data_IF_465325285315
#
_entry.id   IF_465325285315
#
_cell.length_a   1.000
_cell.length_b   1.000
_cell.length_c   1.000
_cell.angle_alpha   90.00
_cell.angle_beta   90.00
_cell.angle_gamma   90.00
#
_symmetry.space_group_name_H-M   'P 1'
#
loop_
_entity.id
_entity.type
_entity.pdbx_description
1 polymer ?
#
# COMPACT_ATOMS: atom_id res chain seq x y z
N UNK A 1 7.51 13.79 0.86
CA UNK A 1 6.34 12.89 2.44
C UNK A 1 6.89 11.53 2.07
N UNK A 2 6.77 11.52 3.48
CA UNK A 2 7.37 10.05 3.85
C UNK A 2 6.15 9.07 3.87
N UNK A 3 6.74 7.54 3.33
CA UNK A 3 5.39 6.16 3.53
C UNK A 3 5.41 6.25 4.89
N UNK A 4 4.09 5.85 5.33
CA UNK A 4 3.34 5.75 6.98
C UNK A 4 2.77 4.80 6.75
N UNK A 5 3.37 4.27 8.24
CA UNK A 5 2.74 2.62 8.75
C UNK A 5 2.18 3.32 10.26
N UNK A 6 0.56 2.73 9.89
CA UNK A 6 -0.42 3.19 11.08
C UNK A 6 0.33 2.27 12.42
N UNK A 7 0.10 3.11 13.53
CA UNK A 7 0.76 2.63 14.66
C UNK A 7 -0.07 1.21 15.02
N UNK A 8 -1.31 0.92 14.83
CA UNK A 8 -1.64 0.01 15.05
C UNK A 8 -1.42 -0.93 14.25
N UNK A 9 -1.33 -0.77 13.11
CA UNK A 9 -0.71 -1.77 12.49
C UNK A 9 0.75 -2.09 12.91
N UNK A 10 1.21 -1.78 13.32
CA UNK A 10 2.18 -2.00 13.58
C UNK A 10 2.24 -2.66 15.56
N UNK A 11 1.67 -2.31 16.00
CA UNK A 11 1.02 -3.40 17.12
C UNK A 11 0.24 -4.66 16.70
N UNK A 12 -0.49 -4.77 15.80
CA UNK A 12 -1.16 -5.56 15.67
C UNK A 12 0.39 -7.16 14.44
N UNK A 13 0.99 -6.50 14.02
CA UNK A 13 2.07 -7.25 13.34
C UNK A 13 3.32 -7.55 14.64
N UNK A 14 3.01 -7.11 15.47
CA UNK A 14 4.03 -7.34 16.48
C UNK A 14 4.75 -8.05 17.13
N UNK A 15 3.94 -9.55 16.90
CA UNK A 15 4.61 -10.83 17.21
C UNK A 15 4.75 -11.61 16.26
N UNK A 16 5.02 -11.05 14.70
CA UNK A 16 5.87 -11.58 13.58
C UNK A 16 6.55 -10.88 12.64
N UNK A 17 6.90 -9.22 13.21
CA UNK A 17 7.71 -7.99 12.86
C UNK A 17 9.22 -8.29 13.12
N UNK A 18 9.63 -9.13 13.90
CA UNK A 18 11.18 -9.85 13.95
C UNK A 18 11.62 -10.56 12.87
N UNK A 19 10.21 -11.07 11.80
CA UNK A 19 10.62 -12.15 11.22
C UNK A 19 10.96 -10.80 9.37
N UNK A 20 10.85 -9.07 9.73
CA UNK A 20 11.02 -8.72 8.05
C UNK A 20 11.88 -7.82 8.52
N UNK A 21 12.82 -8.00 7.54
CA UNK A 21 13.83 -6.60 8.17
C UNK A 21 14.16 -5.40 8.21
N UNK A 22 12.98 -5.01 7.30
CA UNK A 22 12.71 -3.38 7.32
C UNK A 22 11.13 -3.44 7.82
N UNK A 23 10.85 -2.22 8.63
CA UNK A 23 9.14 -1.57 8.97
C UNK A 23 8.60 -1.21 7.62
N UNK A 24 9.51 -0.99 6.29
CA UNK A 24 8.36 -0.77 5.24
C UNK A 24 7.97 -2.53 4.51
N UNK A 25 8.48 -3.61 5.14
CA UNK A 25 7.99 -5.10 4.54
C UNK A 25 6.44 -4.96 5.13
N UNK A 26 6.28 -4.48 6.55
CA UNK A 26 4.57 -4.32 7.42
C UNK A 26 4.06 -3.17 6.45
N UNK A 27 4.25 -1.93 5.88
CA UNK A 27 3.61 -1.54 4.88
C UNK A 27 3.40 -1.86 3.84
N UNK A 28 4.60 -2.41 3.09
CA UNK A 28 4.00 -3.38 1.58
C UNK A 28 3.06 -4.30 1.92
N UNK A 29 2.88 -4.91 2.77
CA UNK A 29 1.74 -6.16 3.05
C UNK A 29 0.47 -5.52 3.01
N UNK A 30 0.21 -4.16 3.75
CA UNK A 30 -0.68 -3.52 3.93
C UNK A 30 -1.28 -2.81 2.54
N UNK A 31 -0.18 -2.83 2.08
CA UNK A 31 0.10 -1.55 0.93
C UNK A 31 -0.75 -2.72 -0.61
N UNK A 32 -0.67 -3.97 -0.55
CA UNK A 32 -0.73 -5.14 -1.29
C UNK A 32 -2.27 -5.43 -1.39
N UNK A 33 -2.64 -5.34 0.10
CA UNK A 33 -4.36 -5.69 0.23
C UNK A 33 -4.67 -4.47 0.27
N UNK A 34 -4.33 -3.40 0.00
CA UNK A 34 -5.60 -2.09 -0.32
C UNK A 34 -5.18 -1.98 -1.84
N UNK A 35 -4.13 -2.21 -2.53
CA UNK A 35 -4.16 -2.42 -3.89
C UNK A 35 -4.92 -3.65 -4.41
N UNK A 36 -5.03 -4.49 -3.90
CA UNK A 36 -6.25 -5.72 -4.39
C UNK A 36 -7.51 -5.12 -3.81
N UNK A 37 -7.85 -4.94 -3.01
CA UNK A 37 -9.27 -4.71 -2.42
C UNK A 37 -9.70 -2.90 -3.35
N UNK A 38 -8.57 -2.45 -3.74
CA UNK A 38 -9.12 -0.96 -4.39
C UNK A 38 -9.64 -0.05 -3.40
N UNK A 39 -9.00 -0.11 -1.85
CA UNK A 39 -9.78 0.56 -1.05
C UNK A 39 -8.46 1.03 -0.15
N UNK A 40 -8.59 2.79 -0.86
CA UNK A 40 -8.19 3.79 0.22
C UNK A 40 -8.65 4.09 1.42
N UNK A 41 -7.81 4.37 2.60
CA UNK A 41 -8.76 4.94 3.68
C UNK A 41 -7.88 6.56 4.18
N UNK A 42 -8.81 7.57 3.95
CA UNK A 42 -8.24 8.86 3.88
C UNK A 42 -8.39 9.26 5.29
N UNK A 43 -9.19 8.87 6.31
CA UNK A 43 -9.65 9.39 7.80
C UNK A 43 -7.89 9.29 8.76
N UNK A 44 -6.96 8.45 8.27
CA UNK A 44 -6.07 8.27 9.64
C UNK A 44 -5.48 9.42 9.64
N UNK A 45 -5.57 10.32 10.70
CA UNK A 45 -4.74 11.25 11.09
C UNK A 45 -3.30 10.88 11.41
N UNK A 46 -2.27 12.06 11.32
CA UNK A 46 -0.89 12.84 11.46
C UNK A 46 -0.17 11.68 12.90
N UNK A 47 -1.28 11.59 13.83
CA UNK A 47 -0.91 11.27 15.38
C UNK A 47 -1.11 9.77 15.18
N UNK A 48 -1.32 9.53 14.40
CA UNK A 48 -1.65 7.58 14.44
C UNK A 48 -1.07 6.94 13.54
N UNK A 49 0.10 7.83 12.49
CA UNK A 49 0.76 7.06 11.95
C UNK A 49 2.54 7.14 12.69
N UNK A 50 3.26 6.34 11.98
CA UNK A 50 4.69 6.90 12.35
C UNK A 50 5.25 6.62 10.45
N UNK A 51 6.02 7.76 10.48
CA UNK A 51 6.88 8.16 8.91
C UNK A 51 8.16 7.42 8.69
N UNK A 52 7.80 6.61 7.36
CA UNK A 52 8.99 5.53 7.36
C UNK A 52 10.40 6.70 6.50
N UNK A 53 10.08 6.04 5.46
CA UNK A 53 11.16 6.95 4.32
C UNK A 53 10.54 7.20 3.64
N UNK A 54 11.41 8.51 2.70
CA UNK A 54 10.68 8.92 1.67
C UNK A 54 11.23 8.04 -0.14
N UNK A 55 11.61 7.39 0.20
CA UNK A 55 11.99 6.59 -1.02
C UNK A 55 12.06 5.07 -0.72
N UNK A 56 11.91 4.01 -1.88
CA UNK A 56 12.16 2.58 -1.93
C UNK A 56 13.09 1.72 -1.35
N UNK A 57 12.91 1.35 -0.46
CA UNK A 57 14.16 0.66 0.22
C UNK A 57 14.74 -0.45 -0.36
N UNK A 58 16.31 -1.29 0.05
CA UNK A 58 16.19 -2.47 -0.40
C UNK A 58 15.77 -3.06 -1.80
N UNK A 59 15.39 -4.45 -1.60
CA UNK A 59 14.96 -4.82 -2.83
C UNK A 59 13.86 -4.48 -3.68
N UNK A 60 12.88 -3.34 -2.57
CA UNK A 60 11.35 -2.72 -3.55
C UNK A 60 12.34 -1.56 -4.19
N UNK A 61 13.62 -0.74 -4.20
CA UNK A 61 14.18 0.14 -5.14
C UNK A 61 14.05 -0.35 -6.37
N UNK A 62 15.03 -1.50 -6.80
CA UNK A 62 14.22 -1.76 -8.51
C UNK A 62 12.81 -1.97 -8.86
N UNK A 63 12.02 -2.59 -7.82
CA UNK A 63 10.87 -2.41 -8.74
C UNK A 63 9.97 -1.08 -8.14
N UNK A 64 10.48 -0.17 -7.76
CA UNK A 64 9.65 1.30 -7.49
C UNK A 64 8.47 1.54 -8.29
N UNK A 65 9.24 1.18 -9.67
CA UNK A 65 8.31 1.94 -11.08
C UNK A 65 7.59 0.98 -11.15
N UNK A 66 7.46 -0.36 -10.58
CA UNK A 66 6.26 -1.48 -11.08
C UNK A 66 5.16 -1.06 -9.55
N UNK A 67 5.74 -0.63 -8.63
CA UNK A 67 4.70 -0.09 -7.70
C UNK A 67 4.06 1.08 -7.40
N UNK A 68 4.77 1.98 -8.67
CA UNK A 68 4.07 3.37 -9.34
C UNK A 68 2.85 2.76 -10.58
N UNK A 69 3.47 2.02 -11.22
CA UNK A 69 2.57 1.31 -11.97
C UNK A 69 0.85 1.24 -11.52
N UNK A 70 1.26 -0.03 -10.47
CA UNK A 70 0.09 -0.47 -9.94
C UNK A 70 -0.67 0.66 -9.12
N UNK A 71 0.08 1.55 -8.54
CA UNK A 71 -1.09 2.70 -7.85
C UNK A 71 -1.84 3.65 -8.79
N UNK A 72 -1.15 3.87 -10.02
CA UNK A 72 -1.74 4.43 -11.30
C UNK A 72 -3.23 3.70 -11.77
N UNK A 73 -2.52 2.70 -12.09
CA UNK A 73 -3.78 1.78 -12.33
C UNK A 73 -5.12 1.49 -11.56
N UNK A 74 -4.88 1.10 -9.76
CA UNK A 74 -5.59 0.99 -9.19
C UNK A 74 -6.60 2.42 -9.12
N UNK A 75 -5.83 3.34 -9.08
CA UNK A 75 -6.41 4.79 -9.28
C UNK A 75 -7.27 5.21 -10.07
N UNK A 76 -6.95 4.97 -11.14
CA UNK A 76 -7.61 5.04 -12.30
C UNK A 76 -8.77 3.80 -12.38
N UNK A 77 -8.98 2.96 -12.15
CA UNK A 77 -10.23 2.09 -12.18
C UNK A 77 -11.18 2.56 -10.86
N UNK A 78 -10.38 3.07 -9.99
CA UNK A 78 -11.26 3.57 -9.20
C UNK A 78 -12.19 4.71 -9.34
N UNK A 79 -11.54 5.94 -9.90
CA UNK A 79 -11.96 6.87 -10.96
C UNK A 79 -12.96 6.69 -11.83
N UNK A 80 -13.07 5.10 -12.70
CA UNK A 80 -14.04 4.62 -13.53
C UNK A 80 -12.94 5.40 -14.64
N UNK A 81 -11.96 5.93 -15.20
CA UNK A 81 -10.99 5.63 -16.37
C UNK A 81 -10.27 4.85 -16.47
N UNK A 82 -11.01 4.62 -18.41
CA UNK A 82 -10.18 4.25 -19.07
C UNK A 82 -9.00 4.25 -19.56
N UNK A 83 -8.01 3.43 -19.91
CA UNK A 83 -6.43 3.69 -20.49
C UNK A 83 -6.90 4.31 -21.85
N UNK A 84 -8.19 4.72 -22.55
CA UNK A 84 -8.45 5.15 -23.90
C UNK A 84 -8.75 6.54 -23.48
N UNK A 85 -8.48 6.87 -22.02
CA UNK A 85 -9.20 8.14 -21.97
C UNK A 85 -7.92 9.07 -21.60
N UNK A 86 -7.23 8.98 -22.91
CA UNK A 86 -5.55 9.63 -22.56
C UNK A 86 -5.35 11.30 -21.51
N UNK A 87 -6.46 12.20 -21.98
CA UNK A 87 -6.10 13.47 -21.63
C UNK A 87 -6.11 13.28 -20.15
N UNK A 88 -7.46 12.34 -19.74
CA UNK A 88 -7.92 12.62 -17.95
C UNK A 88 -6.58 11.11 -17.87
N UNK A 89 -6.17 10.23 -18.21
CA UNK A 89 -5.33 9.45 -17.73
C UNK A 89 -4.03 10.30 -17.85
N UNK A 90 -2.75 11.11 -18.62
CA UNK A 90 -2.34 12.10 -17.93
C UNK A 90 -2.52 12.90 -17.08
N UNK A 91 -3.93 13.42 -17.19
CA UNK A 91 -3.56 14.57 -15.54
C UNK A 91 -3.62 13.48 -14.34
N UNK A 92 -4.12 12.58 -14.59
CA UNK A 92 -4.21 11.48 -12.95
C UNK A 92 -2.31 11.32 -13.33
N UNK A 93 -1.70 11.02 -14.08
CA UNK A 93 -0.14 10.39 -13.73
C UNK A 93 0.76 11.59 -13.41
N UNK A 94 0.45 12.71 -13.84
CA UNK A 94 1.24 14.02 -14.14
C UNK A 94 0.83 14.52 -12.25
N UNK A 95 -0.60 14.41 -11.68
CA UNK A 95 -0.60 14.80 -10.52
C UNK A 95 0.18 13.45 -9.66
N UNK A 96 0.55 12.59 -9.72
CA UNK A 96 0.70 11.47 -8.93
C UNK A 96 2.24 10.73 -9.32
N UNK A 97 2.84 11.27 -9.85
CA UNK A 97 4.08 10.75 -10.06
C UNK A 97 5.29 12.02 -10.67
N UNK A 98 6.67 11.73 -10.08
CA UNK A 98 7.76 12.88 -10.09
C UNK A 98 8.94 12.19 -10.19
N UNK A 99 9.19 12.04 -11.66
CA UNK A 99 10.60 10.89 -12.20
C UNK A 99 11.63 11.89 -11.00
N UNK A 100 11.64 12.63 -10.89
CA UNK A 100 13.10 13.19 -10.15
C UNK A 100 13.20 12.77 -8.64
N UNK A 101 12.49 12.44 -8.00
CA UNK A 101 11.87 12.22 -6.44
C UNK A 101 12.73 10.57 -6.62
N UNK A 102 12.72 10.56 -5.35
CA UNK A 102 13.36 9.24 -4.97
C UNK A 102 12.47 7.97 -5.63
N UNK A 103 11.00 8.48 -4.83
CA UNK A 103 10.05 7.45 -5.34
C UNK A 103 9.87 7.14 -6.45
N UNK A 104 10.19 8.34 -7.28
CA UNK A 104 9.26 8.68 -8.29
C UNK A 104 7.87 8.81 -8.40
N UNK A 105 7.55 9.21 -7.14
CA UNK A 105 6.12 9.39 -6.77
C UNK A 105 6.31 11.39 -6.47
N UNK A 106 4.97 12.36 -6.91
CA UNK A 106 4.74 13.15 -6.20
C UNK A 106 4.25 13.26 -4.63
N UNK A 107 3.97 14.22 -4.11
CA UNK A 107 3.71 13.98 -2.99
C UNK A 107 2.18 14.02 -2.65
N UNK A 108 1.70 13.86 -3.73
CA UNK A 108 0.28 13.27 -3.77
C UNK A 108 0.25 12.03 -4.28
N UNK A 109 1.15 11.28 -4.89
CA UNK A 109 1.31 9.82 -5.05
C UNK A 109 2.13 8.97 -3.83
N UNK A 110 2.49 9.76 -2.86
CA UNK A 110 3.47 9.47 -2.02
C UNK A 110 1.55 9.24 -0.85
N UNK A 111 1.14 10.24 -0.64
CA UNK A 111 -0.19 10.39 -0.53
C UNK A 111 -1.26 9.22 -0.13
N UNK A 112 -1.58 9.07 -1.49
CA UNK A 112 -2.27 8.20 -2.10
C UNK A 112 -1.89 7.06 -1.86
N UNK A 113 -0.89 6.13 -2.03
CA UNK A 113 0.18 5.00 -1.75
C UNK A 113 -0.04 4.82 -0.15
N UNK A 114 -0.24 6.00 1.02
CA UNK A 114 -0.11 5.45 2.80
C UNK A 114 -2.27 5.66 2.55
N UNK A 115 -2.70 6.31 1.95
CA UNK A 115 -3.97 5.53 1.94
C UNK A 115 -4.37 4.67 1.42
N UNK A 116 -4.21 3.80 0.56
CA UNK A 116 -4.27 2.39 0.07
C UNK A 116 -3.27 1.48 1.47
N UNK A 117 -2.37 1.80 1.84
CA UNK A 117 -1.78 1.19 2.74
C UNK A 117 -2.07 0.98 3.94
N UNK A 118 -3.16 2.42 4.24
CA UNK A 118 -3.98 2.45 5.67
C UNK A 118 -5.49 1.65 5.25
N UNK A 119 -6.05 1.48 4.05
CA UNK A 119 -7.08 0.82 4.02
C UNK A 119 -7.19 -0.66 3.25
N UNK A 120 -5.80 -0.92 3.07
CA UNK A 120 -5.06 -2.32 3.53
C UNK A 120 -4.88 -3.22 4.58
N UNK A 121 -4.72 -1.83 5.70
CA UNK A 121 -4.94 -2.71 6.86
C UNK A 121 -6.15 -3.26 7.87
N UNK A 122 -7.26 -1.95 7.07
CA UNK A 122 -8.39 -2.56 7.51
C UNK A 122 -8.80 -3.65 7.16
N UNK A 123 -8.84 -3.70 5.52
CA UNK A 123 -9.11 -5.10 4.84
C UNK A 123 -8.31 -6.47 5.81
N UNK A 124 -6.74 -6.35 6.06
CA UNK A 124 -6.29 -7.29 6.72
C UNK A 124 -6.93 -7.61 7.97
N UNK A 125 -7.65 -6.64 8.71
CA UNK A 125 -8.25 -6.64 10.03
C UNK A 125 -9.64 -7.36 9.66
N UNK A 126 -10.67 -6.98 8.75
CA UNK A 126 -11.45 -7.66 8.31
C UNK A 126 -11.38 -8.95 7.85
N UNK A 127 -10.36 -9.47 7.50
CA UNK A 127 -10.34 -10.76 6.85
C UNK A 127 -9.62 -11.83 7.88
N UNK A 128 -8.52 -11.27 9.07
CA UNK A 128 -8.16 -12.29 10.47
C UNK A 128 -9.12 -11.73 11.11
N UNK A 129 -9.77 -12.62 12.18
CA UNK A 129 -10.77 -12.91 12.84
C UNK A 129 -9.56 -12.46 14.39
N UNK A 130 -8.22 -12.79 14.38
CA UNK A 130 -6.83 -12.00 15.34
C UNK A 130 -5.93 -11.66 14.42
N UNK A 131 -5.10 -11.06 15.31
CA UNK A 131 -3.78 -10.77 14.93
C UNK A 131 -2.37 -11.72 14.73
N UNK A 132 -1.78 -11.78 13.72
CA UNK A 132 -1.01 -12.97 13.59
C UNK A 132 0.12 -12.94 14.50
N UNK A 133 -0.07 -14.67 15.01
CA UNK A 133 0.72 -14.88 15.90
C UNK A 133 2.13 -15.70 16.14
N UNK A 134 2.11 -16.50 14.71
CA UNK A 134 2.94 -16.82 14.27
C UNK A 134 3.14 -16.56 12.42
N UNK A 135 4.74 -16.50 11.52
CA UNK A 135 4.74 -16.36 10.45
C UNK A 135 4.02 -17.31 9.69
N UNK A 136 3.92 -18.32 9.75
CA UNK A 136 3.79 -19.53 8.82
C UNK A 136 2.36 -19.82 8.05
N UNK A 137 1.45 -18.98 9.50
CA UNK A 137 -0.06 -18.71 9.77
C UNK A 137 -0.16 -17.51 8.86
N UNK A 138 0.51 -16.56 9.27
CA UNK A 138 -0.06 -15.34 8.69
C UNK A 138 0.35 -15.22 6.94
N UNK A 139 1.34 -15.89 6.39
CA UNK A 139 1.88 -15.95 4.87
C UNK A 139 0.65 -17.29 4.46
N UNK A 140 -0.01 -18.01 4.88
CA UNK A 140 -0.76 -18.67 4.39
C UNK A 140 -2.25 -17.64 4.31
N UNK A 141 -2.18 -17.53 5.42
CA UNK A 141 -3.69 -16.71 5.07
C UNK A 141 -3.62 -15.47 4.68
N UNK A 142 -2.38 -14.81 4.74
CA UNK A 142 -2.46 -13.21 3.68
C UNK A 142 -2.60 -13.70 2.09
N UNK A 143 -1.62 -15.24 1.85
CA UNK A 143 -1.87 -15.20 0.41
C UNK A 143 -2.81 -15.55 -0.52
N UNK A 144 -3.95 -16.39 0.76
CA UNK A 144 -5.28 -16.66 0.91
C UNK A 144 -6.39 -15.06 0.21
N UNK A 145 -6.23 -14.34 1.42
CA UNK A 145 -6.90 -13.27 1.54
C UNK A 145 -6.55 -12.63 0.01
N UNK A 146 -5.22 -12.07 -0.67
CA UNK A 146 -4.58 -11.32 -1.71
C UNK A 146 -5.60 -12.25 -2.64
N UNK A 147 -5.51 -13.33 -2.72
CA UNK A 147 -5.90 -14.09 -3.79
C UNK A 147 -7.36 -13.94 -4.08
N UNK A 148 -8.40 -14.12 -2.56
CA UNK A 148 -10.25 -13.66 -2.45
C UNK A 148 -10.25 -12.56 -2.83
N UNK A 149 -9.57 -11.44 -2.74
CA UNK A 149 -9.42 -9.95 -2.92
C UNK A 149 -9.37 -9.95 -4.50
N UNK A 150 -8.55 -10.50 -5.62
CA UNK A 150 -8.25 -10.24 -6.75
C UNK A 150 -8.86 -11.10 -7.54
N UNK A 151 -9.75 -11.89 -6.53
CA UNK A 151 -11.00 -12.83 -7.64
C UNK A 151 -12.72 -12.08 -7.27
N UNK A 152 -12.60 -10.60 -6.58
CA UNK A 152 -14.00 -9.97 -7.01
C UNK A 152 -13.61 -8.61 -7.41
N UNK A 153 -12.75 -8.76 -8.52
CA UNK A 153 -12.66 -7.33 -9.08
C UNK A 153 -12.61 -8.09 -10.27
#
# INVERSE_FOLDING_TARGET
MDFQLRKDARKWFKDISHHYPILFDLYYLCLMAGFAAGRPNTEIKGDHVDDLIGYFPGEFQSRGRLLVGVLIQVHLSRLGIDLDERDDVYRQVAKLVDPNSPSYLSNEGVRLMNQYAHGGFDVLCEHFSDRPRSIETFLRKYSRCISDLNNRN
#
